data_IF_220468382358
#
_entry.id   IF_220468382358
#
_cell.length_a   1.000
_cell.length_b   1.000
_cell.length_c   1.000
_cell.angle_alpha   90.00
_cell.angle_beta   90.00
_cell.angle_gamma   90.00
#
_symmetry.space_group_name_H-M   'P 1'
#
loop_
_entity.id
_entity.type
_entity.pdbx_description
1 polymer ?
#
# COMPACT_ATOMS: atom_id res chain seq x y z
N UNK A 1 -2.47 -20.09 4.56
CA UNK A 1 -1.56 -21.09 3.24
C UNK A 1 -0.36 -20.10 3.16
N UNK A 2 0.78 -20.89 2.47
CA UNK A 2 1.84 -20.29 2.48
C UNK A 2 1.40 -18.92 1.02
N UNK A 3 1.86 -17.61 1.05
CA UNK A 3 2.07 -16.81 0.22
C UNK A 3 0.58 -15.82 0.90
N UNK A 4 -0.22 -16.27 1.83
CA UNK A 4 -1.15 -15.80 2.46
C UNK A 4 -0.53 -14.25 3.15
N UNK A 5 -1.63 -13.42 2.66
CA UNK A 5 -1.51 -11.95 3.49
C UNK A 5 -1.76 -12.00 5.07
N UNK A 6 -1.21 -11.68 6.10
CA UNK A 6 -1.46 -11.42 7.02
C UNK A 6 -1.62 -10.25 7.79
N UNK A 7 -2.48 -9.88 8.99
CA UNK A 7 -1.75 -8.68 9.72
C UNK A 7 -1.30 -9.64 10.95
N UNK A 8 -0.14 -9.00 11.69
CA UNK A 8 0.43 -9.49 12.95
C UNK A 8 0.35 -8.50 14.25
N UNK A 9 -0.47 -9.09 14.98
CA UNK A 9 -0.54 -7.89 16.15
C UNK A 9 -0.40 -8.80 17.43
N UNK A 10 1.02 -9.19 17.41
CA UNK A 10 1.24 -10.25 18.73
C UNK A 10 2.06 -8.98 19.65
N UNK A 11 3.21 -9.72 20.32
CA UNK A 11 3.43 -8.70 21.64
C UNK A 11 4.82 -7.69 21.15
N UNK A 12 5.48 -8.01 20.12
CA UNK A 12 6.68 -7.25 19.67
C UNK A 12 6.30 -6.04 19.26
N UNK A 13 6.00 -4.72 20.08
CA UNK A 13 5.39 -3.49 19.97
C UNK A 13 5.77 -3.07 18.82
N UNK A 14 7.18 -3.25 17.93
CA UNK A 14 7.87 -2.35 16.79
C UNK A 14 7.43 -3.34 15.63
N UNK A 15 7.10 -4.74 15.68
CA UNK A 15 6.85 -5.39 14.51
C UNK A 15 5.13 -5.76 14.00
N UNK A 16 3.97 -4.58 14.70
CA UNK A 16 2.94 -4.99 14.38
C UNK A 16 2.74 -4.43 13.17
N UNK A 17 1.66 -5.50 12.17
CA UNK A 17 1.53 -4.83 10.32
C UNK A 17 1.67 -6.23 9.88
N UNK A 18 2.00 -5.94 8.19
CA UNK A 18 1.31 -6.90 7.37
C UNK A 18 2.61 -7.57 6.69
N UNK A 19 2.59 -8.66 6.91
CA UNK A 19 3.38 -9.50 6.38
C UNK A 19 3.12 -10.70 5.46
N UNK A 20 3.71 -11.51 4.95
CA UNK A 20 3.04 -12.68 3.59
C UNK A 20 3.74 -13.98 4.69
N UNK A 21 2.74 -15.10 4.79
CA UNK A 21 3.13 -16.28 5.38
C UNK A 21 4.23 -16.95 4.49
N UNK A 22 5.40 -16.91 4.34
CA UNK A 22 6.36 -17.83 3.91
C UNK A 22 6.78 -19.32 4.15
N UNK A 23 6.38 -19.65 5.44
CA UNK A 23 6.56 -20.79 5.86
C UNK A 23 5.71 -21.39 7.09
N UNK A 24 5.73 -22.20 7.36
CA UNK A 24 4.94 -23.07 8.31
C UNK A 24 5.39 -24.41 8.81
N UNK A 25 5.31 -24.38 9.92
CA UNK A 25 5.96 -25.60 11.03
C UNK A 25 4.77 -25.50 12.26
N UNK A 26 4.83 -26.73 12.21
CA UNK A 26 4.10 -27.76 13.40
C UNK A 26 5.48 -27.61 14.80
N UNK A 27 5.09 -26.73 15.90
CA UNK A 27 6.19 -26.87 16.93
C UNK A 27 5.09 -27.76 18.11
N UNK A 28 6.16 -28.28 19.00
CA UNK A 28 5.21 -28.86 19.99
C UNK A 28 4.31 -28.32 20.88
N UNK A 29 4.32 -26.62 21.22
CA UNK A 29 3.53 -25.49 21.91
C UNK A 29 2.60 -25.34 20.67
N UNK A 30 2.58 -25.73 19.56
CA UNK A 30 1.03 -25.44 18.81
C UNK A 30 1.79 -24.76 17.11
N UNK A 31 1.07 -24.47 16.34
CA UNK A 31 1.37 -24.44 14.56
C UNK A 31 2.38 -22.69 14.69
N UNK A 32 3.15 -22.66 14.16
CA UNK A 32 4.26 -21.45 13.82
C UNK A 32 4.31 -20.96 12.37
N UNK A 33 4.55 -19.24 12.26
CA UNK A 33 4.63 -19.11 10.72
C UNK A 33 6.12 -18.45 10.52
N UNK A 34 6.44 -18.18 9.37
CA UNK A 34 7.60 -17.32 9.35
C UNK A 34 6.69 -16.20 8.39
N UNK A 35 7.01 -14.85 9.04
CA UNK A 35 6.38 -13.81 8.12
C UNK A 35 7.56 -13.18 7.45
N UNK A 36 7.31 -12.89 6.51
CA UNK A 36 8.47 -11.97 5.30
C UNK A 36 7.54 -10.69 5.00
N UNK A 37 7.98 -9.70 4.97
CA UNK A 37 7.69 -7.94 4.42
C UNK A 37 7.26 -8.77 2.83
N UNK A 38 6.62 -7.77 2.36
CA UNK A 38 6.23 -7.97 0.49
C UNK A 38 7.30 -7.74 -0.41
N UNK A 39 8.60 -7.39 0.08
CA UNK A 39 9.81 -7.58 -0.82
C UNK A 39 10.41 -8.99 -0.79
N UNK A 40 9.94 -9.81 0.27
CA UNK A 40 10.58 -11.16 0.59
C UNK A 40 11.83 -10.95 0.91
N UNK A 41 11.76 -10.32 2.18
CA UNK A 41 12.98 -10.30 3.33
C UNK A 41 12.16 -11.18 4.32
N UNK A 42 12.74 -11.90 5.13
CA UNK A 42 12.20 -12.16 6.34
C UNK A 42 12.25 -11.51 7.92
N UNK A 43 11.10 -11.31 7.97
CA UNK A 43 10.84 -10.25 9.05
C UNK A 43 10.74 -10.79 10.37
N UNK A 44 9.78 -11.50 10.59
CA UNK A 44 9.50 -12.34 11.62
C UNK A 44 9.33 -13.81 11.63
N UNK A 45 10.20 -14.62 12.71
CA UNK A 45 10.48 -16.33 12.67
C UNK A 45 9.31 -16.53 13.98
N UNK A 46 9.01 -18.18 13.77
CA UNK A 46 8.34 -18.22 14.78
C UNK A 46 7.35 -17.69 15.18
N UNK A 47 6.64 -17.52 14.73
CA UNK A 47 5.41 -16.47 15.18
C UNK A 47 4.49 -17.61 15.46
N UNK A 48 3.24 -17.36 16.60
CA UNK A 48 2.51 -17.95 16.59
C UNK A 48 1.04 -18.02 15.57
N UNK A 49 0.51 -18.84 15.15
CA UNK A 49 -0.57 -18.84 14.59
C UNK A 49 -1.85 -17.89 14.84
N UNK A 50 -1.56 -17.70 16.48
CA UNK A 50 -3.26 -17.00 17.20
C UNK A 50 -2.82 -15.75 17.08
N UNK A 51 -1.62 -14.99 16.99
CA UNK A 51 -0.64 -13.54 16.90
C UNK A 51 -1.17 -13.34 15.47
N UNK A 52 -1.86 -14.06 14.52
CA UNK A 52 -1.94 -13.27 13.20
C UNK A 52 -3.27 -13.56 12.50
N UNK A 53 -3.69 -12.33 11.87
CA UNK A 53 -4.86 -12.48 11.69
C UNK A 53 -4.70 -12.70 9.83
N UNK A 54 -5.82 -13.22 8.94
CA UNK A 54 -5.88 -13.57 7.99
C UNK A 54 -6.22 -11.92 7.19
N UNK A 55 -5.55 -11.78 6.26
CA UNK A 55 -6.15 -10.42 5.15
C UNK A 55 -6.65 -10.97 4.12
N UNK A 56 -8.09 -10.42 3.70
CA UNK A 56 -8.50 -10.94 2.83
C UNK A 56 -8.10 -11.05 1.71
N UNK A 57 -7.90 -11.73 0.54
CA UNK A 57 -7.35 -11.77 -0.76
C UNK A 57 -8.38 -10.69 -1.71
N UNK A 58 -9.25 -10.31 -1.50
CA UNK A 58 -9.82 -9.32 -2.07
C UNK A 58 -9.72 -7.49 -1.71
N UNK A 59 -8.95 -6.83 -1.96
CA UNK A 59 -9.05 -5.51 -1.16
C UNK A 59 -10.61 -4.77 -1.25
N UNK A 60 -11.03 -4.38 -0.53
CA UNK A 60 -11.69 -3.97 -0.25
C UNK A 60 -12.19 -2.46 -1.07
N UNK A 61 -11.22 -2.23 -1.12
CA UNK A 61 -11.12 -0.91 -2.54
C UNK A 61 -10.19 -1.21 -3.35
N UNK A 62 -10.73 -0.81 -4.51
CA UNK A 62 -10.01 -0.93 -6.11
C UNK A 62 -9.42 0.31 -6.17
N UNK A 63 -8.00 0.28 -6.62
CA UNK A 63 -7.78 1.59 -7.38
C UNK A 63 -8.08 1.38 -8.75
N UNK A 64 -9.35 1.97 -9.08
CA UNK A 64 -9.30 2.46 -10.65
C UNK A 64 -8.22 2.74 -11.43
N UNK A 65 -8.24 2.40 -12.11
CA UNK A 65 -7.70 2.55 -14.03
C UNK A 65 -6.01 3.06 -13.46
N UNK A 66 -5.27 2.59 -11.82
CA UNK A 66 -4.28 3.16 -11.21
C UNK A 66 -2.94 3.82 -12.54
N UNK A 67 -2.60 2.73 -13.35
CA UNK A 67 -1.47 3.28 -14.19
C UNK A 67 -1.99 4.34 -15.25
N UNK A 68 -2.95 4.04 -15.70
CA UNK A 68 -3.44 5.27 -16.69
C UNK A 68 -3.30 6.42 -16.15
N UNK A 69 -4.09 6.60 -15.14
CA UNK A 69 -3.59 7.60 -13.74
C UNK A 69 -2.66 8.27 -13.35
N UNK A 70 -1.90 7.19 -13.51
CA UNK A 70 -0.25 7.74 -13.04
C UNK A 70 0.59 8.29 -13.97
N UNK A 71 0.31 7.93 -15.33
CA UNK A 71 0.81 8.38 -16.55
C UNK A 71 0.27 9.61 -16.62
N UNK A 72 -1.24 9.62 -16.93
CA UNK A 72 -1.41 11.19 -16.75
C UNK A 72 -0.95 12.12 -16.41
N UNK A 73 -0.93 11.82 -14.61
CA UNK A 73 -0.09 12.74 -13.70
C UNK A 73 1.25 13.07 -14.08
N UNK A 74 1.90 11.96 -14.03
CA UNK A 74 3.83 12.04 -14.80
C UNK A 74 3.43 13.26 -16.22
N UNK A 75 2.69 12.87 -16.86
CA UNK A 75 2.55 13.59 -18.00
C UNK A 75 2.36 15.34 -17.81
N UNK A 76 1.51 15.51 -16.81
CA UNK A 76 0.80 16.94 -16.67
C UNK A 76 1.94 17.04 -15.66
N UNK A 77 2.49 16.79 -14.80
CA UNK A 77 3.75 17.30 -13.95
C UNK A 77 5.00 17.98 -15.45
N UNK A 78 5.28 16.78 -15.69
CA UNK A 78 6.10 17.08 -17.01
C UNK A 78 6.54 18.05 -17.75
N UNK A 79 4.80 18.61 -18.47
CA UNK A 79 4.19 19.59 -19.00
C UNK A 79 4.22 21.17 -18.49
N UNK A 80 4.10 20.69 -16.84
CA UNK A 80 3.60 22.56 -16.15
C UNK A 80 5.15 22.64 -15.49
N UNK A 81 6.20 21.67 -15.21
CA UNK A 81 7.34 21.93 -14.44
C UNK A 81 8.39 20.87 -15.51
N UNK A 82 8.69 21.44 -16.73
CA UNK A 82 9.80 21.15 -17.37
C UNK A 82 11.33 20.74 -16.17
N UNK A 83 12.45 20.31 -16.58
CA UNK A 83 13.45 20.16 -16.10
C UNK A 83 14.17 21.34 -15.13
N UNK A 84 14.63 21.37 -14.38
CA UNK A 84 15.48 22.32 -13.91
C UNK A 84 14.55 23.91 -13.37
N UNK A 85 13.12 23.63 -13.58
CA UNK A 85 12.27 24.09 -12.74
C UNK A 85 11.51 24.14 -11.58
N UNK A 86 11.78 23.18 -11.25
CA UNK A 86 11.66 22.35 -10.11
C UNK A 86 12.60 21.54 -9.46
N UNK A 87 12.31 21.23 -7.69
CA UNK A 87 13.57 20.45 -7.33
C UNK A 87 13.56 18.60 -8.12
N UNK A 88 14.58 18.77 -8.13
CA UNK A 88 15.18 17.14 -8.47
C UNK A 88 14.55 16.37 -7.77
N UNK A 89 14.46 15.93 -6.71
CA UNK A 89 13.96 14.74 -5.70
C UNK A 89 11.97 14.83 -6.17
N UNK A 90 11.33 16.08 -6.68
CA UNK A 90 10.05 15.90 -6.62
C UNK A 90 9.84 15.40 -8.07
N UNK A 91 10.71 15.84 -9.11
CA UNK A 91 10.91 15.11 -10.24
C UNK A 91 11.02 13.36 -10.10
N UNK A 92 12.08 12.80 -9.22
CA UNK A 92 12.42 11.38 -8.88
C UNK A 92 10.88 10.81 -8.07
N UNK A 93 10.22 11.55 -7.35
CA UNK A 93 9.00 10.98 -7.18
C UNK A 93 7.97 10.74 -8.40
N UNK A 94 7.63 12.29 -9.31
CA UNK A 94 6.86 12.33 -10.09
C UNK A 94 6.90 11.07 -11.49
N UNK A 95 8.34 10.38 -11.78
CA UNK A 95 8.88 8.90 -12.32
C UNK A 95 8.90 8.14 -11.58
N UNK A 96 8.81 7.83 -10.25
CA UNK A 96 8.42 6.63 -9.43
C UNK A 96 7.21 6.46 -9.36
N UNK A 97 5.93 7.49 -9.41
CA UNK A 97 4.49 6.91 -9.13
C UNK A 97 4.23 6.05 -9.18
N UNK A 98 4.12 5.57 -10.75
CA UNK A 98 3.67 4.23 -10.98
C UNK A 98 3.94 2.85 -10.23
N UNK A 99 5.29 2.93 -9.71
CA UNK A 99 5.98 1.94 -9.38
C UNK A 99 5.38 2.02 -7.78
N UNK A 100 5.44 2.60 -7.11
CA UNK A 100 5.46 3.48 -5.79
C UNK A 100 3.36 3.10 -5.49
N UNK A 101 2.76 2.78 -7.00
CA UNK A 101 1.18 2.71 -6.61
C UNK A 101 1.15 1.49 -6.84
N UNK A 102 1.82 0.75 -7.35
CA UNK A 102 2.04 -0.79 -8.12
C UNK A 102 2.35 -1.26 -6.70
N UNK A 103 3.14 -0.98 -5.94
CA UNK A 103 4.11 -1.33 -4.92
C UNK A 103 3.39 -1.32 -3.58
N UNK A 104 2.70 0.04 -3.64
CA UNK A 104 0.62 -0.14 -2.41
C UNK A 104 -0.07 -1.11 -2.54
N UNK A 105 -0.44 -1.27 -3.97
CA UNK A 105 -1.25 -2.43 -4.42
C UNK A 105 -0.66 -3.56 -3.76
N UNK A 106 0.46 -4.26 -4.04
CA UNK A 106 0.65 -4.81 -3.91
C UNK A 106 1.23 -5.85 -2.89
N UNK A 107 0.89 -4.47 -1.83
CA UNK A 107 1.21 -4.90 -0.39
C UNK A 107 -0.30 -4.67 0.44
N UNK A 108 -0.97 -4.54 -0.49
CA UNK A 108 -2.63 -4.53 0.12
C UNK A 108 -3.45 -3.52 0.59
N UNK A 109 -2.10 -2.52 0.15
CA UNK A 109 -2.66 -0.30 0.89
C UNK A 109 -3.31 -0.01 -0.45
N UNK A 110 -4.68 -0.15 -0.97
CA UNK A 110 -5.21 0.13 -1.83
C UNK A 110 -5.60 1.60 -1.74
N UNK A 111 -5.98 2.17 -0.14
CA UNK A 111 -6.51 2.96 0.29
C UNK A 111 -5.18 4.20 -0.20
N UNK A 112 -4.14 3.95 1.02
CA UNK A 112 -2.85 4.42 0.39
C UNK A 112 -2.39 4.71 -0.93
N UNK A 113 -2.85 3.79 -1.95
CA UNK A 113 -2.69 3.63 -3.15
C UNK A 113 -3.19 4.94 -4.18
N UNK A 114 -4.38 4.84 -3.49
CA UNK A 114 -5.26 6.08 -4.11
C UNK A 114 -5.28 7.38 -3.80
N UNK A 115 -4.99 7.26 -2.53
CA UNK A 115 -5.07 8.25 -2.16
C UNK A 115 -3.40 9.19 -2.24
N UNK A 116 -2.57 8.82 -2.47
CA UNK A 116 -1.47 8.87 -3.08
C UNK A 116 -1.55 9.20 -4.96
N UNK A 117 -2.15 8.85 -5.15
CA UNK A 117 -2.65 9.15 -6.46
C UNK A 117 -3.78 10.12 -6.73
N UNK A 118 -4.41 10.28 -6.04
CA UNK A 118 -5.56 11.60 -5.39
C UNK A 118 -4.96 13.13 -4.98
N UNK A 119 -3.72 12.57 -4.50
CA UNK A 119 -3.01 13.89 -4.24
C UNK A 119 -2.03 14.53 -5.13
N UNK A 120 -1.83 13.46 -6.13
CA UNK A 120 -0.11 13.90 -7.26
C UNK A 120 -1.82 14.50 -8.45
N UNK A 121 -2.30 13.87 -8.75
CA UNK A 121 -3.54 14.27 -9.47
C UNK A 121 -4.28 15.56 -9.30
N UNK A 122 -4.44 15.72 -7.64
CA UNK A 122 -4.74 17.31 -7.43
C UNK A 122 -3.67 18.37 -6.96
N UNK A 123 -2.45 17.99 -7.30
CA UNK A 123 -1.19 18.63 -7.20
C UNK A 123 -0.89 19.23 -8.20
N UNK A 124 -1.18 18.11 -9.66
CA UNK A 124 -0.83 18.60 -11.09
C UNK A 124 -2.38 19.25 -12.02
N UNK A 125 -3.13 19.52 -11.01
CA UNK A 125 -4.67 19.90 -11.19
C UNK A 125 -5.56 18.86 -12.50
N UNK A 126 -5.27 17.64 -12.50
CA UNK A 126 -6.25 16.61 -12.96
C UNK A 126 -7.45 16.96 -12.33
N UNK A 127 -7.55 17.29 -11.06
CA UNK A 127 -8.83 17.06 -10.25
C UNK A 127 -8.57 18.60 -9.34
N UNK A 128 -9.90 18.37 -8.97
CA UNK A 128 -10.12 20.36 -8.29
C UNK A 128 -9.84 19.53 -6.67
N UNK A 129 -9.87 20.41 -5.38
CA UNK A 129 -9.75 19.63 -4.74
C UNK A 129 -11.24 19.62 -3.61
N UNK A 130 -12.39 19.74 -4.43
CA UNK A 130 -13.73 19.26 -4.14
C UNK A 130 -13.87 17.79 -4.51
N UNK A 131 -13.27 17.07 -5.61
CA UNK A 131 -13.45 16.13 -6.50
C UNK A 131 -12.57 14.71 -5.43
N UNK A 132 -11.18 15.06 -4.97
CA UNK A 132 -10.13 14.81 -4.47
C UNK A 132 -11.01 14.69 -2.53
N UNK A 133 -11.62 15.70 -2.00
CA UNK A 133 -12.32 15.28 -0.83
C UNK A 133 -13.47 14.51 -0.92
N UNK A 134 -13.79 14.33 -1.94
CA UNK A 134 -15.04 13.33 -1.90
C UNK A 134 -14.39 12.10 -1.98
N UNK A 135 -13.61 11.86 -2.52
CA UNK A 135 -13.26 10.44 -3.12
C UNK A 135 -12.55 10.07 -1.79
N UNK A 136 -11.71 10.49 -0.89
CA UNK A 136 -10.92 10.05 -0.08
C UNK A 136 -12.22 10.23 1.28
N UNK A 137 -13.43 10.65 1.31
CA UNK A 137 -14.42 10.83 2.35
C UNK A 137 -14.89 9.20 1.89
N UNK A 138 -15.19 8.90 0.62
CA UNK A 138 -15.80 7.61 0.36
C UNK A 138 -14.65 6.49 0.53
N UNK A 139 -13.27 6.47 0.50
CA UNK A 139 -12.67 5.65 0.90
C UNK A 139 -12.71 5.51 2.59
N UNK A 140 -13.11 6.26 3.31
CA UNK A 140 -13.30 6.34 4.75
C UNK A 140 -14.00 5.76 5.07
N UNK A 141 -15.25 5.64 4.45
CA UNK A 141 -17.03 5.45 5.51
C UNK A 141 -16.81 3.98 4.62
N UNK A 142 -16.12 2.99 4.21
CA UNK A 142 -16.17 1.72 4.02
C UNK A 142 -15.86 1.00 4.63
N UNK A 143 -15.11 1.54 6.10
CA UNK A 143 -15.30 0.81 7.35
C UNK A 143 -14.37 -0.29 7.47
N UNK A 144 -13.67 -0.40 8.23
CA UNK A 144 -12.26 -1.78 8.15
C UNK A 144 -11.14 -1.84 7.53
N UNK A 145 -10.76 -0.76 6.74
CA UNK A 145 -9.52 -0.90 5.86
C UNK A 145 -8.93 -0.55 6.85
N UNK A 146 -7.73 -1.24 7.94
CA UNK A 146 -6.26 -0.93 8.58
C UNK A 146 -5.42 -0.33 7.57
N UNK A 147 -5.62 -0.13 6.39
CA UNK A 147 -4.29 0.04 5.20
C UNK A 147 -4.15 2.06 5.65
N UNK A 148 -4.96 2.62 6.31
CA UNK A 148 -4.62 3.45 7.72
C UNK A 148 -3.93 3.50 8.93
N UNK A 149 -3.62 2.21 9.28
CA UNK A 149 -2.92 2.14 10.53
C UNK A 149 -1.67 1.78 9.98
#
# INVERSE_FOLDING_TARGET
MIGQRVFYNGSIIDAEGRYLVSDKQTTPDGPRCTLTTYAGAVALRNVRAESITPVPEVPKHQVLAAQGRAQVVQGEFWRQFPPGTWLPYIHERYDRLHRDIDDLIRRNRPVEAEYTLLNAERFVGCISYAVMSARIAALVIAGDDESWL
#
